data_IF_314100686076
#
_entry.id   IF_314100686076
#
_cell.length_a   1.000
_cell.length_b   1.000
_cell.length_c   1.000
_cell.angle_alpha   90.00
_cell.angle_beta   90.00
_cell.angle_gamma   90.00
#
_symmetry.space_group_name_H-M   'P 1'
#
loop_
_entity.id
_entity.type
_entity.pdbx_description
1 polymer ?
#
# COMPACT_ATOMS: atom_id res chain seq x y z
N UNK A 1 0.68 -7.62 -17.90
CA UNK A 1 0.85 -6.04 -17.00
C UNK A 1 -0.34 -6.26 -16.16
N UNK A 2 -0.85 -5.97 -15.31
CA UNK A 2 -2.25 -6.14 -13.68
C UNK A 2 -2.32 -4.40 -13.73
N UNK A 3 -3.69 -4.59 -13.73
CA UNK A 3 -4.75 -3.44 -14.35
C UNK A 3 -5.62 -3.10 -12.47
N UNK A 4 -6.08 -1.75 -12.11
CA UNK A 4 -7.05 -1.88 -11.22
C UNK A 4 -8.12 -0.95 -11.08
N UNK A 5 -9.15 -1.27 -11.16
CA UNK A 5 -10.21 -0.21 -11.34
C UNK A 5 -10.65 0.06 -10.26
N UNK A 6 -10.67 1.70 -10.50
CA UNK A 6 -10.88 2.62 -8.81
C UNK A 6 -12.04 3.51 -9.08
N UNK A 7 -12.32 4.22 -8.26
CA UNK A 7 -13.86 5.01 -8.21
C UNK A 7 -13.25 6.49 -8.40
N UNK A 8 -14.20 6.66 -9.88
CA UNK A 8 -13.80 8.31 -9.95
C UNK A 8 -13.42 9.24 -9.42
N UNK A 9 -13.88 9.15 -7.92
CA UNK A 9 -13.61 9.89 -6.41
C UNK A 9 -12.53 9.69 -5.66
N UNK A 10 -11.52 8.39 -5.65
CA UNK A 10 -10.70 7.96 -5.13
C UNK A 10 -9.14 7.92 -6.54
N UNK A 11 -9.63 8.39 -8.02
CA UNK A 11 -8.95 8.95 -8.65
C UNK A 11 -8.97 10.21 -8.63
N UNK A 12 -9.90 10.98 -8.32
CA UNK A 12 -9.77 12.26 -8.07
C UNK A 12 -8.97 12.72 -6.55
N UNK A 13 -9.08 11.99 -5.62
CA UNK A 13 -8.68 12.09 -4.43
C UNK A 13 -6.49 11.76 -4.83
N UNK A 14 -6.53 10.67 -5.20
CA UNK A 14 -5.12 10.43 -5.62
C UNK A 14 -4.39 11.87 -6.25
N UNK A 15 -5.11 12.25 -7.65
CA UNK A 15 -4.61 13.31 -8.05
C UNK A 15 -4.50 14.83 -7.20
N UNK A 16 -5.45 14.54 -6.08
CA UNK A 16 -5.33 15.84 -5.18
C UNK A 16 -4.18 15.61 -4.52
N UNK A 17 -3.88 14.59 -4.10
CA UNK A 17 -2.21 14.34 -3.29
C UNK A 17 -0.95 14.20 -3.97
N UNK A 18 -1.33 13.95 -5.44
CA UNK A 18 -0.42 14.05 -6.28
C UNK A 18 0.23 15.32 -6.48
N UNK A 19 -0.90 16.68 -6.80
CA UNK A 19 -0.70 18.14 -6.82
C UNK A 19 -0.43 18.37 -5.39
N UNK A 20 -0.63 18.56 -4.37
CA UNK A 20 0.21 19.12 -3.06
C UNK A 20 1.36 18.37 -2.94
N UNK A 21 1.49 17.31 -3.13
CA UNK A 21 3.21 16.95 -2.86
C UNK A 21 3.96 17.83 -3.76
N UNK A 22 3.29 17.77 -5.00
CA UNK A 22 4.36 18.44 -6.33
C UNK A 22 4.07 20.02 -5.98
N UNK A 23 3.63 20.37 -5.08
CA UNK A 23 3.35 21.83 -4.70
C UNK A 23 4.59 22.03 -3.69
N UNK A 24 4.66 20.66 -2.75
CA UNK A 24 6.13 21.10 -1.95
C UNK A 24 7.26 20.31 -2.80
N UNK A 25 7.38 20.37 -3.68
CA UNK A 25 8.90 19.69 -4.61
C UNK A 25 9.06 18.48 -4.45
N UNK A 26 7.86 17.84 -3.75
CA UNK A 26 7.72 16.05 -3.77
C UNK A 26 7.25 15.75 -5.24
N UNK A 27 7.91 15.11 -6.04
CA UNK A 27 7.42 14.66 -7.40
C UNK A 27 6.98 13.07 -7.06
N UNK A 28 5.58 12.40 -7.14
CA UNK A 28 5.09 11.02 -7.50
C UNK A 28 4.70 10.06 -8.52
N UNK A 29 5.16 9.12 -9.03
CA UNK A 29 4.21 8.10 -10.51
C UNK A 29 3.54 7.90 -9.26
N UNK A 30 2.20 7.45 -10.19
CA UNK A 30 0.99 7.24 -9.71
C UNK A 30 1.09 5.57 -9.02
N UNK A 31 2.44 5.08 -9.65
CA UNK A 31 2.72 3.40 -9.41
C UNK A 31 3.00 3.77 -7.95
N UNK A 32 3.85 4.40 -7.85
CA UNK A 32 4.63 4.82 -6.57
C UNK A 32 3.61 5.48 -5.22
N UNK A 33 2.45 5.68 -5.85
CA UNK A 33 2.03 6.46 -4.57
C UNK A 33 1.16 5.04 -4.27
N UNK A 34 0.46 4.34 -5.71
CA UNK A 34 -0.12 2.67 -4.92
C UNK A 34 1.08 1.92 -4.32
N UNK A 35 2.13 1.82 -4.51
CA UNK A 35 2.49 0.72 -3.57
C UNK A 35 2.95 1.41 -1.88
N UNK A 36 2.62 2.58 -1.95
CA UNK A 36 3.12 3.44 -0.72
C UNK A 36 1.90 2.96 0.26
N UNK A 37 0.61 3.06 -0.74
CA UNK A 37 -0.73 3.12 0.17
C UNK A 37 -0.94 1.34 0.22
N UNK A 38 -0.64 0.85 -0.54
CA UNK A 38 -1.21 -0.82 -0.15
C UNK A 38 0.07 -1.27 0.62
N UNK A 39 0.95 -0.69 0.82
CA UNK A 39 2.03 -1.17 1.67
C UNK A 39 1.49 -0.51 3.11
N UNK A 40 1.08 0.56 3.65
CA UNK A 40 0.16 1.05 4.54
C UNK A 40 -1.13 0.44 5.07
N UNK A 41 -1.85 -0.43 3.80
CA UNK A 41 -3.20 -0.85 3.98
C UNK A 41 -2.56 -2.02 4.31
N UNK A 42 -1.49 -2.98 3.77
CA UNK A 42 -1.20 -4.29 4.36
C UNK A 42 -0.80 -4.19 6.03
N UNK A 43 -0.18 -3.12 6.14
CA UNK A 43 0.37 -2.94 7.73
C UNK A 43 -0.81 -3.03 8.87
N UNK A 44 -1.68 -2.28 8.38
CA UNK A 44 -2.89 -1.67 9.31
C UNK A 44 -4.05 -2.52 9.17
N UNK A 45 -3.77 -3.67 8.29
CA UNK A 45 -4.46 -4.91 8.37
C UNK A 45 -4.61 -5.46 9.83
N UNK A 46 -5.55 -6.10 10.10
CA UNK A 46 -5.29 -6.27 11.91
C UNK A 46 -6.29 -7.70 11.55
N UNK A 47 -6.55 -8.25 10.68
CA UNK A 47 -7.21 -9.81 10.94
C UNK A 47 -8.73 -9.73 11.41
N UNK A 48 -9.07 -8.76 11.94
CA UNK A 48 -10.13 -8.36 12.67
C UNK A 48 -10.62 -7.18 12.51
N UNK A 49 -9.92 -6.20 11.66
CA UNK A 49 -10.22 -4.40 11.06
C UNK A 49 -11.31 -4.64 10.32
N UNK A 50 -12.20 -3.64 10.43
CA UNK A 50 -13.51 -3.55 9.46
C UNK A 50 -13.37 -4.00 8.16
N UNK A 51 -13.83 -5.02 7.67
CA UNK A 51 -13.71 -5.79 6.07
C UNK A 51 -14.16 -4.62 5.79
N UNK A 52 -14.15 -4.35 4.47
CA UNK A 52 -14.02 -3.58 3.00
C UNK A 52 -15.77 -3.85 3.07
N UNK A 53 -16.87 -3.06 3.10
CA UNK A 53 -18.24 -3.58 3.47
C UNK A 53 -18.89 -3.85 2.28
N UNK A 54 -19.38 -5.04 2.08
CA UNK A 54 -20.11 -5.59 1.04
C UNK A 54 -18.98 -6.51 0.23
N UNK A 55 -20.07 -7.84 -0.15
CA UNK A 55 -19.96 -8.27 -1.28
C UNK A 55 -21.16 -7.93 -2.45
N UNK A 56 -20.85 -6.53 -2.00
CA UNK A 56 -21.77 -5.55 -3.34
C UNK A 56 -20.53 -5.49 -4.33
N UNK A 57 -21.23 -6.60 -5.24
CA UNK A 57 -20.51 -6.44 -6.88
C UNK A 57 -19.41 -5.09 -7.20
N UNK A 58 -18.27 -4.91 -6.61
CA UNK A 58 -17.60 -4.25 -7.72
C UNK A 58 -17.86 -3.52 -9.20
N UNK A 59 -17.55 -2.12 -9.54
CA UNK A 59 -17.84 -1.85 -11.14
C UNK A 59 -19.62 -2.83 -11.47
N UNK A 60 -20.31 -2.89 -11.33
CA UNK A 60 -21.55 -3.13 -11.54
C UNK A 60 -21.71 -2.07 -12.86
N UNK A 61 -21.65 -0.43 -12.78
CA UNK A 61 -22.21 0.31 -13.20
C UNK A 61 -21.25 0.66 -14.23
N UNK A 62 -20.13 0.26 -14.31
CA UNK A 62 -18.99 0.63 -15.08
C UNK A 62 -18.51 2.41 -15.44
N UNK A 63 -19.39 3.18 -15.26
CA UNK A 63 -19.21 4.48 -15.51
C UNK A 63 -18.72 5.65 -14.44
N UNK A 64 -19.03 4.89 -13.24
CA UNK A 64 -18.64 5.42 -11.86
C UNK A 64 -16.92 4.90 -11.38
N UNK A 65 -16.23 4.42 -12.75
CA UNK A 65 -14.78 3.37 -12.23
C UNK A 65 -14.08 4.31 -13.53
N UNK A 66 -13.19 3.93 -13.26
CA UNK A 66 -11.88 4.36 -13.57
C UNK A 66 -10.57 2.79 -14.06
N UNK A 67 -10.15 2.17 -15.40
CA UNK A 67 -8.80 1.50 -14.85
C UNK A 67 -7.41 2.11 -14.90
N UNK A 68 -7.10 1.80 -13.90
CA UNK A 68 -5.53 2.41 -13.97
C UNK A 68 -4.39 1.27 -13.94
N UNK A 69 -3.45 1.44 -15.03
CA UNK A 69 -2.54 0.15 -14.82
C UNK A 69 -1.78 0.46 -13.27
N UNK A 70 -1.22 -1.12 -12.90
CA UNK A 70 -1.06 -0.95 -11.26
C UNK A 70 0.57 -1.91 -11.88
N UNK A 71 1.35 -0.86 -11.50
CA UNK A 71 3.16 -1.86 -11.13
C UNK A 71 3.41 -1.39 -10.14
N UNK A 72 3.74 -2.37 -9.77
CA UNK A 72 3.96 -2.52 -7.71
C UNK A 72 5.03 -3.75 -7.89
N UNK A 73 5.87 -3.47 -6.73
CA UNK A 73 6.80 -4.64 -7.04
C UNK A 73 6.15 -6.18 -6.74
N UNK A 74 6.79 -7.06 -7.33
CA UNK A 74 6.59 -8.31 -6.84
C UNK A 74 6.10 -8.61 -5.80
N UNK A 75 7.10 -8.49 -4.43
CA UNK A 75 7.15 -9.08 -3.32
C UNK A 75 5.48 -8.11 -2.61
N UNK A 76 5.41 -7.26 -3.22
CA UNK A 76 3.85 -6.59 -2.54
C UNK A 76 3.09 -7.06 -3.21
N UNK A 77 3.29 -7.07 -4.44
CA UNK A 77 1.76 -7.74 -5.37
C UNK A 77 1.43 -9.51 -4.47
N UNK A 78 2.42 -10.55 -4.43
CA UNK A 78 2.39 -11.35 -3.68
C UNK A 78 1.67 -11.18 -2.03
N UNK A 79 2.06 -10.68 -1.36
CA UNK A 79 1.63 -9.97 0.13
C UNK A 79 0.11 -9.45 -0.05
N UNK A 80 0.20 -8.97 -1.34
CA UNK A 80 -1.24 -8.48 -1.43
C UNK A 80 -2.37 -9.37 -2.03
N UNK A 81 -1.80 -10.28 -3.01
CA UNK A 81 -2.99 -11.27 -3.50
C UNK A 81 -2.86 -12.41 -2.47
N UNK A 82 -2.25 -12.72 -1.77
CA UNK A 82 -2.31 -14.02 -0.69
C UNK A 82 -3.37 -13.13 0.48
N UNK A 83 -3.34 -12.15 0.78
CA UNK A 83 -4.62 -11.26 1.41
C UNK A 83 -5.78 -11.05 0.79
N UNK A 84 -5.82 -10.63 -0.72
CA UNK A 84 -6.94 -10.96 -1.41
C UNK A 84 -7.75 -12.37 -1.39
N UNK A 85 -6.64 -13.31 -1.77
CA UNK A 85 -7.20 -14.51 -1.39
C UNK A 85 -7.99 -14.86 -0.37
N UNK A 86 -7.21 -14.75 1.12
CA UNK A 86 -7.79 -14.94 1.95
C UNK A 86 -9.33 -14.28 2.60
N UNK A 87 -9.14 -12.84 1.91
CA UNK A 87 -10.12 -12.08 1.93
C UNK A 87 -11.70 -12.36 1.41
N UNK A 88 -11.53 -12.80 0.31
CA UNK A 88 -12.51 -12.52 -1.29
C UNK A 88 -12.55 -10.99 -1.61
N UNK A 89 -11.36 -9.84 -1.39
CA UNK A 89 -11.39 -9.04 -1.59
C UNK A 89 -10.31 -8.40 -3.11
N UNK A 90 -10.79 -8.25 -4.06
CA UNK A 90 -10.26 -7.99 -4.78
C UNK A 90 -8.34 -6.41 -4.44
N UNK A 91 -7.70 -6.83 -5.00
CA UNK A 91 -6.72 -6.05 -5.03
C UNK A 91 -7.01 -4.30 -5.66
N UNK A 92 -7.95 -3.99 -6.33
CA UNK A 92 -8.81 -2.50 -6.90
C UNK A 92 -9.26 -2.11 -5.58
N UNK A 93 -10.06 -3.31 -4.85
CA UNK A 93 -10.81 -2.88 -3.99
C UNK A 93 -9.89 -2.30 -2.72
N UNK A 94 -9.08 -3.36 -2.04
CA UNK A 94 -7.95 -2.85 -1.74
C UNK A 94 -7.24 -2.04 -1.43
N UNK A 95 -6.96 -1.24 -2.41
CA UNK A 95 -6.13 0.09 -3.06
C UNK A 95 -6.85 1.30 -2.67
N UNK A 96 -8.55 1.25 -3.65
CA UNK A 96 -9.36 1.97 -3.29
C UNK A 96 -9.48 2.17 -1.84
N UNK A 97 -9.86 1.80 -0.85
CA UNK A 97 -10.15 1.88 0.57
C UNK A 97 -8.75 2.00 1.18
N UNK A 98 -7.42 1.50 0.45
CA UNK A 98 -6.19 2.27 1.14
C UNK A 98 -5.97 4.23 0.62
N UNK A 99 -6.25 4.09 -0.53
CA UNK A 99 -6.77 5.79 -1.00
C UNK A 99 -7.38 6.33 -0.05
N UNK A 100 -8.81 5.49 0.59
CA UNK A 100 -9.45 6.55 1.09
C UNK A 100 -9.48 6.35 2.48
N UNK A 101 -8.59 5.91 2.89
CA UNK A 101 -8.54 5.45 4.22
C UNK A 101 -6.96 6.46 4.72
N UNK A 102 -6.41 5.69 4.02
CA UNK A 102 -4.63 5.78 4.06
C UNK A 102 -4.03 7.08 3.53
N UNK A 103 -4.50 7.82 2.63
CA UNK A 103 -4.15 9.32 1.90
C UNK A 103 -3.52 10.25 3.10
N UNK A 104 -4.63 10.39 3.86
CA UNK A 104 -3.95 11.19 4.54
C UNK A 104 -2.66 10.85 5.37
N UNK A 105 -2.53 9.96 6.32
CA UNK A 105 -2.04 9.27 6.89
C UNK A 105 -0.42 9.29 6.16
N UNK A 106 -0.40 8.86 4.96
CA UNK A 106 0.54 8.73 3.79
C UNK A 106 1.33 10.69 3.51
N UNK A 107 0.33 11.29 3.55
CA UNK A 107 0.72 12.73 3.65
C UNK A 107 1.35 13.03 4.92
N UNK A 108 1.18 13.03 5.71
CA UNK A 108 1.05 12.83 7.07
C UNK A 108 2.53 12.75 7.74
N UNK A 109 2.90 11.29 6.79
CA UNK A 109 4.23 11.27 7.20
C UNK A 109 5.51 11.18 5.83
N UNK A 110 4.87 11.90 4.88
CA UNK A 110 5.80 12.10 3.70
C UNK A 110 5.98 13.90 4.06
N UNK A 111 5.06 14.47 3.88
CA UNK A 111 5.39 16.12 4.36
C UNK A 111 5.66 16.31 5.73
N UNK A 112 5.71 15.71 6.79
CA UNK A 112 6.00 15.86 7.94
C UNK A 112 7.60 15.49 7.88
N UNK A 113 7.91 15.00 7.41
CA UNK A 113 9.94 14.40 7.34
C UNK A 113 10.67 14.65 6.13
N UNK A 114 10.17 15.47 5.12
CA UNK A 114 10.74 15.80 3.74
C UNK A 114 11.71 16.51 3.65
N UNK A 115 12.73 16.97 3.90
CA UNK A 115 13.67 17.87 3.81
C UNK A 115 13.70 18.86 3.01
N UNK A 116 12.80 19.04 1.73
CA UNK A 116 12.28 20.05 0.73
C UNK A 116 11.27 20.91 0.71
N UNK A 117 10.31 20.38 2.12
CA UNK A 117 9.04 20.96 2.66
C UNK A 117 9.27 22.13 3.53
N UNK A 118 8.57 23.28 3.15
CA UNK A 118 9.17 24.48 4.00
C UNK A 118 8.73 24.11 5.64
N UNK A 119 9.77 24.77 6.62
CA UNK A 119 9.80 24.33 8.23
C UNK A 119 8.19 24.37 8.31
N UNK A 120 7.71 25.64 8.22
CA UNK A 120 6.12 25.88 9.38
C UNK A 120 5.44 24.85 8.43
N UNK A 121 5.32 24.30 7.39
CA UNK A 121 4.17 23.26 7.19
C UNK A 121 4.68 21.95 7.34
N UNK A 122 6.30 21.91 7.48
CA UNK A 122 6.37 20.14 7.72
C UNK A 122 6.11 20.60 9.56
N UNK A 123 6.04 21.16 9.93
CA UNK A 123 6.00 20.97 11.02
C UNK A 123 4.13 20.85 11.92
N UNK A 124 3.73 21.41 10.93
CA UNK A 124 2.41 21.30 11.17
C UNK A 124 1.89 19.43 10.84
N UNK A 125 2.52 19.37 9.59
CA UNK A 125 2.19 18.09 8.72
C UNK A 125 3.05 16.85 10.26
N UNK A 126 4.33 17.35 10.74
CA UNK A 126 5.00 16.31 11.53
C UNK A 126 3.85 16.38 13.33
N UNK A 127 3.30 17.10 13.53
CA UNK A 127 2.81 17.16 15.02
C UNK A 127 1.82 16.18 14.42
N UNK A 128 0.55 15.99 13.56
CA UNK A 128 -0.34 15.53 13.30
C UNK A 128 0.42 13.60 12.78
N UNK A 129 1.21 13.59 12.34
CA UNK A 129 2.05 12.50 12.11
C UNK A 129 2.49 11.97 13.56
N UNK A 130 3.18 12.19 14.80
CA UNK A 130 3.46 11.83 15.95
C UNK A 130 2.68 10.93 16.39
N UNK A 131 0.61 11.53 16.82
CA UNK A 131 -0.54 11.09 17.35
C UNK A 131 -1.00 9.66 16.42
N UNK A 132 0.13 9.58 15.34
CA UNK A 132 -0.57 7.94 14.59
C UNK A 132 0.33 6.74 15.32
N UNK A 133 -0.26 5.73 15.51
CA UNK A 133 0.07 4.57 16.25
C UNK A 133 0.23 3.79 14.80
N UNK A 134 2.02 3.21 15.16
CA UNK A 134 2.43 1.97 14.43
C UNK A 134 3.07 2.93 12.71
N UNK A 135 3.42 4.26 13.58
CA UNK A 135 4.14 5.12 12.59
C UNK A 135 5.74 4.67 12.08
N UNK A 136 6.41 3.82 12.64
CA UNK A 136 8.11 3.37 12.13
C UNK A 136 8.12 3.03 10.78
N UNK A 137 9.22 3.55 9.95
CA UNK A 137 9.34 2.64 8.64
C UNK A 137 9.14 0.96 8.38
N UNK A 138 9.04 0.38 7.65
CA UNK A 138 9.20 -1.04 7.57
C UNK A 138 9.51 -1.86 6.36
N UNK A 139 9.50 -3.00 6.50
CA UNK A 139 9.63 -3.55 5.04
C UNK A 139 8.56 -4.69 5.37
N UNK A 140 8.01 -5.26 3.78
CA UNK A 140 7.32 -6.83 3.51
C UNK A 140 8.48 -7.52 2.86
N UNK A 141 8.57 -8.58 3.54
CA UNK A 141 9.23 -9.83 2.93
C UNK A 141 7.67 -11.09 2.59
N UNK A 142 8.41 -11.51 1.66
CA UNK A 142 7.38 -12.91 1.43
C UNK A 142 8.15 -14.12 0.99
N UNK A 143 6.90 -14.79 1.32
CA UNK A 143 8.12 -16.53 1.49
C UNK A 143 7.01 -17.08 0.59
N UNK A 144 7.42 -17.89 -0.26
CA UNK A 144 6.33 -19.18 -0.53
C UNK A 144 7.04 -20.81 -1.06
N UNK A 145 5.92 -21.66 -0.76
CA UNK A 145 6.86 -23.21 -0.81
C UNK A 145 5.52 -23.47 -1.29
N UNK A 146 5.78 -24.12 -2.53
CA UNK A 146 4.75 -25.25 -2.90
C UNK A 146 5.41 -26.47 -2.60
N UNK A 147 4.37 -27.43 -2.14
CA UNK A 147 4.81 -28.59 -1.53
C UNK A 147 4.61 -29.53 -2.52
N UNK A 148 3.22 -29.54 -3.45
CA UNK A 148 2.77 -30.45 -4.57
C UNK A 148 2.37 -29.81 -5.70
N UNK A 149 2.96 -29.93 -6.63
CA UNK A 149 2.21 -29.85 -7.97
C UNK A 149 2.55 -31.16 -9.14
N UNK A 150 0.99 -31.78 -8.78
CA UNK A 150 0.98 -32.87 -9.43
C UNK A 150 -0.68 -32.49 -10.26
N UNK A 151 -0.66 -33.57 -11.57
CA UNK A 151 -2.02 -32.86 -12.36
C UNK A 151 -2.90 -32.46 -11.55
N UNK A 152 -3.79 -33.24 -10.31
CA UNK A 152 -4.51 -33.31 -9.50
C UNK A 152 -4.51 -32.53 -8.84
N UNK A 153 -3.63 -32.05 -8.01
CA UNK A 153 -3.24 -31.65 -6.39
C UNK A 153 -2.35 -30.69 -6.47
N UNK A 154 -2.44 -28.94 -6.09
CA UNK A 154 -1.36 -28.14 -6.14
C UNK A 154 -1.60 -27.89 -4.33
N UNK A 155 -0.46 -27.79 -3.91
CA UNK A 155 -0.47 -27.50 -2.27
C UNK A 155 0.54 -26.34 -2.20
N UNK A 156 -0.06 -25.40 -1.98
CA UNK A 156 1.62 -24.36 -1.88
C UNK A 156 1.44 -23.47 -0.13
N UNK A 157 2.13 -23.26 0.76
CA UNK A 157 1.85 -22.42 1.59
C UNK A 157 2.88 -20.95 1.81
N UNK A 158 2.51 -19.77 1.81
CA UNK A 158 3.05 -18.48 1.81
C UNK A 158 2.79 -17.26 3.03
N UNK A 159 4.20 -16.94 2.76
CA UNK A 159 4.42 -16.37 4.78
C UNK A 159 5.06 -14.78 4.62
N UNK A 160 3.52 -13.78 4.53
CA UNK A 160 4.05 -12.68 4.63
C UNK A 160 5.09 -12.19 5.74
N UNK A 161 6.05 -11.29 5.58
CA UNK A 161 6.60 -10.97 7.13
C UNK A 161 6.97 -9.11 7.03
N UNK A 162 6.07 -8.58 8.44
CA UNK A 162 6.62 -7.38 8.17
C UNK A 162 8.10 -7.03 9.56
N UNK A 163 8.29 -6.38 8.38
CA UNK A 163 10.17 -6.24 9.38
C UNK A 163 10.32 -4.67 9.50
N UNK A 164 10.09 -4.42 11.17
CA UNK A 164 10.08 -2.58 11.61
C UNK A 164 11.90 -2.77 11.17
N UNK A 165 11.36 -1.33 10.72
CA UNK A 165 13.60 -0.71 9.72
C UNK A 165 14.30 -0.68 11.64
N UNK A 166 13.26 0.06 12.89
CA UNK A 166 14.11 0.22 13.90
C UNK A 166 14.76 -1.10 14.28
N UNK A 167 15.84 -0.80 14.95
CA UNK A 167 16.69 -2.14 15.49
C UNK A 167 17.78 -2.72 14.32
N UNK A 168 17.67 -2.32 13.09
CA UNK A 168 18.33 -2.67 11.57
C UNK A 168 19.92 -2.74 11.64
N UNK A 169 20.68 -3.07 10.99
CA UNK A 169 22.15 -2.22 11.02
C UNK A 169 21.56 -2.23 9.38
N UNK A 170 22.99 -1.19 8.75
CA UNK A 170 22.83 -1.19 7.20
C UNK A 170 22.89 -2.08 6.50
N UNK A 171 23.62 -3.21 6.84
CA UNK A 171 23.85 -4.12 6.36
C UNK A 171 22.16 -4.92 6.20
N UNK A 172 21.62 -5.37 7.18
CA UNK A 172 20.46 -6.34 6.97
C UNK A 172 19.47 -4.93 6.20
N UNK A 173 19.56 -3.90 6.61
CA UNK A 173 18.67 -2.96 5.62
C UNK A 173 18.74 -3.14 3.81
N UNK A 174 20.51 -3.38 3.94
CA UNK A 174 20.89 -3.17 2.17
C UNK A 174 20.47 -4.53 1.77
N UNK A 175 20.38 -5.83 2.49
CA UNK A 175 19.69 -6.94 2.21
C UNK A 175 18.31 -6.69 1.78
N UNK A 176 17.81 -6.02 2.71
CA UNK A 176 15.97 -6.27 2.73
C UNK A 176 15.73 -5.28 1.68
N UNK A 177 16.63 -4.23 1.13
CA UNK A 177 16.44 -3.52 -0.05
C UNK A 177 16.32 -4.60 -1.48
N UNK A 178 17.42 -5.58 -1.55
CA UNK A 178 17.45 -5.94 -2.18
C UNK A 178 16.29 -7.32 -2.43
N UNK A 179 16.17 -7.97 -1.17
CA UNK A 179 15.60 -8.97 -1.41
C UNK A 179 13.58 -8.94 -1.27
N UNK A 180 13.44 -7.76 -0.52
CA UNK A 180 12.38 -7.07 0.03
C UNK A 180 11.72 -5.73 -0.94
N UNK A 181 12.14 -5.40 -1.35
CA UNK A 181 11.53 -4.60 -2.53
C UNK A 181 10.68 -5.31 -3.63
#
# INVERSE_FOLDING_TARGET
MTSVTLRKSTVRRLNAMRRLLKRNGISFSESRLFEELLRLYLRHWRGTGKKPASLRRYNLDGKHYRIRPLYINRVLHAAATQRAMHTGESLSRMLDLAIRIYARRFLESLLGSHGQVPEPIRRIWHSRYIGRRLREPFFISYTGITHENQGASLSWSGKAKFIPRKGLNLHQVLDLIRTAA
#
